data_IF_742984922694
#
_entry.id   IF_742984922694
#
_cell.length_a   1.000
_cell.length_b   1.000
_cell.length_c   1.000
_cell.angle_alpha   90.00
_cell.angle_beta   90.00
_cell.angle_gamma   90.00
#
_symmetry.space_group_name_H-M   'P 1'
#
loop_
_entity.id
_entity.type
_entity.pdbx_description
1 polymer ?
#
# COMPACT_ATOMS: atom_id res chain seq x y z
N UNK A 1 20.11 0.29 -21.41
CA UNK A 1 19.22 0.18 -19.95
C UNK A 1 19.55 -0.41 -19.17
N UNK A 2 19.34 -0.64 -18.40
CA UNK A 2 19.24 -1.76 -17.00
C UNK A 2 17.99 -2.30 -17.21
N UNK A 3 17.88 -3.68 -16.83
CA UNK A 3 17.30 -4.53 -16.15
C UNK A 3 16.49 -4.39 -14.73
N UNK A 4 15.32 -4.73 -14.85
CA UNK A 4 14.57 -4.36 -13.61
C UNK A 4 13.99 -6.04 -13.26
N UNK A 5 14.00 -6.62 -12.09
CA UNK A 5 13.80 -7.94 -11.57
C UNK A 5 13.19 -7.40 -10.64
N UNK A 6 11.75 -8.37 -9.82
CA UNK A 6 11.55 -8.65 -8.86
C UNK A 6 12.02 -9.62 -7.86
N UNK A 7 12.86 -8.92 -6.42
CA UNK A 7 13.70 -10.01 -5.95
C UNK A 7 12.86 -9.92 -4.53
N UNK A 8 11.84 -9.36 -4.25
CA UNK A 8 11.05 -9.62 -2.91
C UNK A 8 9.62 -9.20 -3.30
N UNK A 9 8.51 -10.16 -2.42
CA UNK A 9 7.15 -9.64 -3.19
C UNK A 9 6.58 -10.14 -1.49
N UNK A 10 5.73 -9.53 -0.99
CA UNK A 10 4.97 -9.44 -0.07
C UNK A 10 3.16 -9.36 0.30
N UNK A 11 2.88 -9.72 0.75
CA UNK A 11 1.25 -8.99 0.51
C UNK A 11 0.34 -9.33 1.94
N UNK A 12 -0.80 -8.24 2.13
CA UNK A 12 -1.73 -8.48 2.51
C UNK A 12 -3.23 -8.13 2.33
N UNK A 13 -4.36 -9.24 2.30
CA UNK A 13 -5.56 -8.86 1.23
C UNK A 13 -6.62 -9.57 2.00
N UNK A 14 -7.73 -9.68 1.45
CA UNK A 14 -8.61 -10.32 1.77
C UNK A 14 -8.85 -11.63 1.81
N UNK A 15 -8.10 -11.98 0.73
CA UNK A 15 -8.18 -13.64 0.39
C UNK A 15 -6.55 -14.19 1.14
N UNK A 16 -6.51 -14.90 1.32
CA UNK A 16 -5.36 -15.89 2.16
C UNK A 16 -4.65 -15.78 1.06
N UNK A 17 -3.47 -14.99 1.39
CA UNK A 17 -2.17 -14.98 0.71
C UNK A 17 -1.09 -15.90 1.10
N UNK A 18 -1.51 -17.03 2.15
CA UNK A 18 -0.25 -17.40 2.82
C UNK A 18 0.45 -18.09 2.04
N UNK A 19 -0.28 -18.68 0.85
CA UNK A 19 -0.03 -19.41 -0.25
C UNK A 19 -0.05 -19.20 -1.45
N UNK A 20 0.69 -17.98 -1.83
CA UNK A 20 0.53 -17.16 -2.87
C UNK A 20 0.54 -18.85 -4.41
N UNK A 21 0.05 -19.14 -4.51
CA UNK A 21 0.04 -20.12 -5.57
C UNK A 21 -0.94 -19.53 -6.92
N UNK A 22 -0.21 -19.27 -7.63
CA UNK A 22 -0.81 -18.44 -9.07
C UNK A 22 -1.66 -19.78 -9.83
N UNK A 23 -2.62 -20.23 -8.68
CA UNK A 23 -3.82 -21.85 -9.06
C UNK A 23 -5.08 -21.15 -9.68
N UNK A 24 -5.61 -21.30 -10.80
CA UNK A 24 -6.56 -20.65 -11.64
C UNK A 24 -7.98 -20.81 -10.86
N UNK A 25 -7.96 -21.54 -9.43
CA UNK A 25 -8.68 -21.54 -8.50
C UNK A 25 -8.69 -20.31 -7.02
N UNK A 26 -9.00 -19.08 -8.10
CA UNK A 26 -9.35 -17.55 -6.89
C UNK A 26 -10.88 -17.70 -6.68
N UNK A 27 -10.80 -17.64 -5.77
CA UNK A 27 -12.39 -18.02 -4.84
C UNK A 27 -12.78 -16.54 -4.93
N UNK A 28 -13.78 -16.36 -5.62
CA UNK A 28 -14.61 -14.86 -6.44
C UNK A 28 -14.82 -14.59 -4.66
N UNK A 29 -14.07 -12.79 -4.86
CA UNK A 29 -14.73 -11.87 -3.65
C UNK A 29 -16.24 -11.95 -4.03
N UNK A 30 -16.63 -12.30 -2.79
CA UNK A 30 -18.48 -12.48 -2.63
C UNK A 30 -18.77 -11.07 -1.98
N UNK A 31 -18.13 -10.58 -1.27
CA UNK A 31 -18.80 -9.34 -0.38
C UNK A 31 -18.54 -7.69 -1.32
N UNK A 32 -19.17 -6.54 -0.97
CA UNK A 32 -18.84 -5.68 -1.85
C UNK A 32 -17.57 -4.57 -1.30
N UNK A 33 -17.90 -4.97 0.62
CA UNK A 33 -15.97 -4.47 0.88
C UNK A 33 -15.36 -5.50 1.44
N UNK A 34 -14.30 -5.71 1.18
CA UNK A 34 -13.23 -6.92 1.27
C UNK A 34 -12.10 -6.79 2.50
N UNK A 35 -12.57 -6.74 3.98
CA UNK A 35 -11.68 -6.42 4.60
C UNK A 35 -10.38 -7.52 4.47
N UNK A 36 -9.16 -6.64 4.69
CA UNK A 36 -8.04 -7.48 5.34
C UNK A 36 -7.72 -8.77 6.15
N UNK A 37 -7.19 -10.24 5.59
CA UNK A 37 -6.92 -10.97 6.56
C UNK A 37 -5.66 -10.05 7.62
N UNK A 38 -6.01 -9.93 8.53
CA UNK A 38 -4.78 -9.08 9.08
C UNK A 38 -3.80 -10.37 9.74
N UNK A 39 -2.23 -10.22 9.38
CA UNK A 39 -1.59 -10.91 10.62
C UNK A 39 -1.41 -10.82 12.00
N UNK A 40 -0.72 -11.83 13.05
CA UNK A 40 -0.49 -10.98 13.98
C UNK A 40 1.34 -10.01 13.85
N UNK A 41 0.65 -8.71 14.29
CA UNK A 41 1.93 -7.81 13.67
C UNK A 41 2.72 -8.00 15.64
N UNK A 42 2.24 -8.32 16.20
CA UNK A 42 3.23 -8.20 17.41
C UNK A 42 4.38 -8.86 17.45
N UNK A 43 4.79 -9.92 16.42
CA UNK A 43 5.73 -10.39 15.60
C UNK A 43 6.69 -9.81 15.42
N UNK A 44 6.55 -8.32 14.61
CA UNK A 44 7.13 -7.66 13.98
C UNK A 44 7.76 -6.15 14.59
N UNK A 45 6.59 -6.10 15.25
CA UNK A 45 6.49 -4.33 15.92
C UNK A 45 5.91 -4.49 17.18
N UNK A 46 6.28 -3.83 18.13
CA UNK A 46 6.36 -3.31 19.57
C UNK A 46 4.91 -3.41 19.99
N UNK A 47 4.48 -3.14 21.19
CA UNK A 47 3.32 -3.67 21.64
C UNK A 47 2.86 -1.75 21.46
N UNK A 48 3.60 -0.84 22.11
CA UNK A 48 3.70 0.50 21.99
C UNK A 48 3.66 1.21 20.65
N UNK A 49 4.19 0.33 20.11
CA UNK A 49 4.31 1.11 18.16
C UNK A 49 2.60 0.92 17.72
N UNK A 50 2.26 -0.45 18.12
CA UNK A 50 1.06 -0.94 17.39
C UNK A 50 0.10 -0.14 17.73
N UNK A 51 -0.07 0.54 19.13
CA UNK A 51 -1.14 1.28 19.26
C UNK A 51 -1.44 2.42 19.46
N UNK A 52 -0.34 2.96 18.32
CA UNK A 52 -0.28 4.59 17.66
C UNK A 52 -0.17 4.44 16.38
N UNK A 53 -0.14 3.54 15.40
CA UNK A 53 -0.32 2.92 14.63
C UNK A 53 -1.74 2.67 14.02
N UNK A 54 -2.37 3.32 12.48
CA UNK A 54 -3.48 3.49 12.00
C UNK A 54 -3.25 2.17 11.53
N UNK A 55 -4.27 1.24 10.45
CA UNK A 55 -4.81 -0.19 9.97
C UNK A 55 -3.81 -0.20 8.99
N UNK A 56 -3.15 1.09 8.20
CA UNK A 56 -2.90 1.37 6.60
C UNK A 56 -1.27 1.09 7.07
N UNK A 57 -0.79 1.68 8.10
CA UNK A 57 0.31 1.93 8.72
C UNK A 57 1.00 0.50 8.96
N UNK A 58 0.09 -0.36 9.65
CA UNK A 58 0.40 -1.61 9.99
C UNK A 58 0.42 -2.57 9.07
N UNK A 59 -0.72 -2.36 8.12
CA UNK A 59 -0.43 -2.97 6.59
C UNK A 59 0.64 -3.36 6.21
N UNK A 60 1.18 -1.87 5.96
CA UNK A 60 2.19 -1.50 5.09
C UNK A 60 3.75 -1.81 5.68
N UNK A 61 4.19 -1.39 7.03
CA UNK A 61 5.10 -2.07 7.32
C UNK A 61 5.60 -3.08 7.40
N UNK A 62 4.47 -3.90 7.92
CA UNK A 62 4.21 -5.75 7.62
C UNK A 62 4.78 -5.90 6.35
N UNK A 63 3.95 -5.47 5.57
CA UNK A 63 4.44 -5.95 4.27
C UNK A 63 5.49 -5.02 3.22
N UNK A 64 6.06 -4.29 4.28
CA UNK A 64 7.50 -3.83 3.33
C UNK A 64 8.67 -4.61 3.63
N UNK A 65 8.49 -4.93 5.21
CA UNK A 65 9.39 -6.04 5.78
C UNK A 65 9.50 -7.04 5.47
N UNK A 66 8.36 -7.71 5.32
CA UNK A 66 8.46 -8.93 4.74
C UNK A 66 8.89 -9.51 3.09
N UNK A 67 8.50 -8.05 2.35
CA UNK A 67 9.25 -7.84 1.02
C UNK A 67 10.70 -8.06 0.94
N UNK A 68 11.12 -7.42 2.17
CA UNK A 68 12.40 -7.17 1.92
C UNK A 68 13.36 -8.44 2.96
N UNK A 69 12.44 -8.70 3.68
CA UNK A 69 13.64 -10.06 4.41
C UNK A 69 13.33 -11.25 3.00
N UNK A 70 12.37 -11.34 2.04
CA UNK A 70 12.39 -12.05 1.12
C UNK A 70 13.24 -12.09 0.05
N UNK A 71 13.84 -10.80 -0.07
CA UNK A 71 14.71 -9.98 -1.25
C UNK A 71 16.60 -10.43 -0.38
N UNK A 72 17.45 -10.10 -1.37
CA UNK A 72 18.76 -10.06 -0.72
C UNK A 72 19.30 -8.80 -1.00
N UNK A 73 18.15 -7.73 -0.89
CA UNK A 73 18.70 -6.41 -0.52
C UNK A 73 18.89 -6.40 0.71
N UNK A 74 19.84 -5.59 1.18
CA UNK A 74 20.37 -4.96 2.49
C UNK A 74 19.69 -3.57 2.82
N UNK A 75 19.99 -2.44 1.80
CA UNK A 75 19.50 -1.06 2.04
C UNK A 75 18.56 -0.77 0.76
N UNK A 76 17.79 0.16 1.01
CA UNK A 76 17.08 0.84 0.27
C UNK A 76 17.12 2.17 -0.19
N UNK A 77 17.51 1.93 -1.48
CA UNK A 77 17.49 3.52 -2.09
C UNK A 77 16.64 4.18 -3.05
N UNK A 78 15.41 3.50 -2.44
CA UNK A 78 13.76 4.26 -2.99
C UNK A 78 13.03 3.69 -2.33
N UNK A 79 12.17 4.63 -1.58
CA UNK A 79 10.44 4.27 -1.17
C UNK A 79 9.51 4.75 -1.91
N UNK A 80 8.79 3.99 -2.70
CA UNK A 80 8.19 4.67 -3.87
C UNK A 80 6.41 3.88 -3.93
N UNK A 81 5.43 4.54 -3.24
CA UNK A 81 4.32 4.21 -2.59
C UNK A 81 3.07 4.39 -3.64
N UNK A 82 1.98 3.74 -4.08
CA UNK A 82 0.74 4.37 -4.75
C UNK A 82 -0.59 3.98 -3.41
N UNK A 83 -1.67 4.93 -3.40
CA UNK A 83 -2.29 4.58 -2.43
C UNK A 83 -3.56 5.65 -3.51
N UNK A 84 -5.13 4.56 -3.56
CA UNK A 84 -5.87 5.69 -3.85
C UNK A 84 -6.65 6.60 -2.95
N UNK A 85 -6.98 6.42 -1.64
CA UNK A 85 -8.16 7.35 -0.64
C UNK A 85 -6.41 7.44 0.56
N UNK A 86 -5.31 6.61 0.69
CA UNK A 86 -4.66 7.42 1.51
C UNK A 86 -4.61 6.46 2.99
N UNK A 87 -4.54 6.90 4.25
CA UNK A 87 -5.06 7.06 5.84
C UNK A 87 -6.45 7.64 5.72
N UNK A 88 -7.14 6.63 4.93
CA UNK A 88 -8.75 7.01 5.27
C UNK A 88 -9.31 7.13 6.46
N UNK A 89 -9.65 5.94 7.15
CA UNK A 89 -9.80 5.99 8.58
C UNK A 89 -9.09 7.09 9.27
N UNK A 90 -8.18 7.39 9.77
CA UNK A 90 -7.33 8.41 9.85
C UNK A 90 -7.75 10.09 9.58
N UNK A 91 -8.28 10.13 8.28
CA UNK A 91 -8.72 10.83 7.81
C UNK A 91 -10.45 11.59 8.16
N UNK A 92 -10.88 10.67 8.50
CA UNK A 92 -12.19 10.34 8.61
C UNK A 92 -12.08 11.08 10.56
N UNK A 93 -11.42 9.96 10.95
CA UNK A 93 -11.71 10.69 12.46
C UNK A 93 -11.00 11.89 13.12
N UNK A 94 -9.80 12.34 12.33
CA UNK A 94 -9.22 13.59 12.18
C UNK A 94 -10.59 15.02 12.08
N UNK A 95 -11.21 14.83 10.95
CA UNK A 95 -12.09 15.48 10.49
C UNK A 95 -13.22 15.65 11.18
N UNK A 96 -13.93 14.36 11.83
CA UNK A 96 -14.81 14.20 12.89
C UNK A 96 -14.19 15.15 14.57
N UNK A 97 -13.23 15.00 14.84
CA UNK A 97 -12.68 15.65 15.93
C UNK A 97 -12.62 16.86 15.58
N UNK A 98 -12.25 17.44 14.41
CA UNK A 98 -12.33 19.02 14.16
C UNK A 98 -13.92 19.24 13.78
N UNK A 99 -14.76 18.54 13.87
CA UNK A 99 -16.18 18.92 13.63
C UNK A 99 -16.40 19.50 15.24
N UNK A 100 -16.14 17.93 15.76
CA UNK A 100 -16.71 17.86 17.34
C UNK A 100 -16.67 19.13 18.42
N UNK A 101 -15.09 18.99 17.88
CA UNK A 101 -14.90 20.27 18.93
C UNK A 101 -14.35 21.76 18.50
N UNK A 102 -15.48 21.99 17.61
CA UNK A 102 -15.66 23.59 16.80
C UNK A 102 -13.89 23.95 16.32
N UNK A 103 -12.92 23.38 15.89
CA UNK A 103 -11.67 23.46 15.35
C UNK A 103 -10.82 23.78 16.43
N UNK A 104 -11.47 23.68 17.92
CA UNK A 104 -10.46 23.20 18.95
C UNK A 104 -9.58 22.18 19.23
N UNK A 105 -8.36 22.13 20.15
CA UNK A 105 -8.03 21.33 20.81
C UNK A 105 -7.52 19.82 19.81
N UNK A 106 -6.90 20.09 18.69
CA UNK A 106 -6.62 19.62 17.63
C UNK A 106 -5.07 18.62 18.05
N UNK A 107 -4.85 17.62 17.69
CA UNK A 107 -3.27 17.04 17.99
C UNK A 107 -2.66 17.17 16.61
N UNK A 108 -1.64 17.38 16.13
CA UNK A 108 -0.70 17.36 15.45
C UNK A 108 -0.61 16.24 14.79
N UNK A 109 -0.29 14.99 15.84
CA UNK A 109 -0.43 13.38 15.20
C UNK A 109 -1.56 13.36 14.67
N UNK A 110 -2.87 13.39 14.72
CA UNK A 110 -3.78 13.30 14.24
C UNK A 110 -4.04 13.52 12.54
N UNK A 111 -3.31 14.99 12.10
CA UNK A 111 -3.23 15.72 11.26
C UNK A 111 -2.26 15.11 10.63
N UNK A 112 -1.07 14.86 10.80
CA UNK A 112 0.22 14.00 10.00
C UNK A 112 -0.15 12.49 9.93
N UNK A 113 -0.77 11.61 10.80
CA UNK A 113 -1.33 10.38 10.83
C UNK A 113 -2.78 10.24 9.25
N UNK A 114 -3.33 11.64 9.01
CA UNK A 114 -4.14 11.28 8.11
C UNK A 114 -3.82 12.02 6.74
N UNK A 115 -2.49 12.32 6.42
CA UNK A 115 -1.72 12.59 4.88
C UNK A 115 -1.43 11.17 4.41
N UNK A 116 -1.55 11.06 3.13
CA UNK A 116 -1.86 10.27 2.21
C UNK A 116 0.26 9.47 2.07
N UNK A 117 0.99 10.38 2.04
CA UNK A 117 2.43 10.09 2.18
C UNK A 117 2.39 9.08 3.88
N UNK A 118 1.36 8.95 5.03
CA UNK A 118 1.79 9.05 6.31
C UNK A 118 2.54 7.22 6.39
N UNK A 119 2.20 6.47 5.63
CA UNK A 119 2.71 5.01 5.21
C UNK A 119 4.21 5.17 4.52
N UNK A 120 4.43 5.66 3.72
CA UNK A 120 5.49 5.51 3.09
C UNK A 120 6.57 6.22 3.97
N UNK A 121 6.18 7.40 4.92
CA UNK A 121 7.22 8.17 5.51
C UNK A 121 7.45 6.61 6.83
N UNK A 122 6.80 6.01 7.21
CA UNK A 122 6.91 5.33 8.82
C UNK A 122 7.66 4.22 8.50
N UNK A 123 7.57 3.66 7.08
CA UNK A 123 8.14 2.65 6.51
C UNK A 123 9.70 3.24 6.62
N UNK A 124 10.13 4.67 6.09
CA UNK A 124 11.53 4.87 5.95
C UNK A 124 11.45 5.14 7.25
N UNK A 125 10.93 5.69 8.31
CA UNK A 125 11.52 6.12 9.83
C UNK A 125 11.97 4.36 10.19
N UNK A 126 10.88 3.26 10.15
CA UNK A 126 11.45 1.76 10.36
C UNK A 126 12.61 0.95 9.87
N UNK A 127 12.65 1.42 8.83
CA UNK A 127 13.80 1.13 8.02
C UNK A 127 15.12 2.12 8.19
N UNK A 128 15.26 3.59 8.75
CA UNK A 128 16.86 4.06 8.86
C UNK A 128 16.96 4.76 7.38
N UNK A 129 15.86 4.36 6.57
CA UNK A 129 16.04 5.17 5.01
C UNK A 129 15.81 6.47 4.91
N UNK A 130 16.95 7.09 4.46
CA UNK A 130 16.96 8.95 4.40
C UNK A 130 17.08 8.60 2.55
N UNK A 131 16.93 7.92 2.55
CA UNK A 131 16.81 8.11 0.37
C UNK A 131 15.31 8.38 -0.04
N UNK A 132 15.34 8.65 -1.44
CA UNK A 132 14.35 9.08 -2.28
C UNK A 132 12.74 8.38 -1.23
N UNK A 133 11.89 9.23 -1.06
CA UNK A 133 10.15 8.51 -0.36
C UNK A 133 9.34 9.43 -1.18
N UNK A 134 8.40 8.96 -2.10
CA UNK A 134 7.41 9.28 -2.95
C UNK A 134 6.34 8.91 -2.72
N UNK A 135 4.93 9.05 -3.09
CA UNK A 135 3.51 8.77 -3.00
C UNK A 135 2.22 9.15 -3.76
N UNK A 136 2.70 8.46 -4.71
CA UNK A 136 1.55 8.72 -5.85
C UNK A 136 -0.44 8.31 -4.92
N UNK A 137 -1.07 9.47 -5.80
CA UNK A 137 -2.20 9.66 -5.22
C UNK A 137 -2.87 9.92 -6.32
N UNK A 138 -3.07 8.92 -7.41
CA UNK A 138 -3.94 8.68 -8.71
C UNK A 138 -5.04 7.79 -9.00
N UNK A 139 -5.50 7.64 -7.10
CA UNK A 139 -6.75 6.89 -7.64
C UNK A 139 -6.65 5.63 -8.19
N UNK A 140 -7.58 4.83 -8.63
CA UNK A 140 -7.15 3.41 -9.23
C UNK A 140 -5.61 3.18 -10.18
N UNK A 141 -4.65 4.22 -10.42
CA UNK A 141 -3.21 4.06 -11.08
C UNK A 141 -2.32 4.31 -10.06
N UNK A 142 -2.76 4.44 -9.15
CA UNK A 142 -1.34 4.89 -7.70
C UNK A 142 -0.17 3.90 -8.01
N UNK A 143 -0.49 2.77 -7.98
CA UNK A 143 0.39 1.83 -8.12
C UNK A 143 1.41 1.50 -8.89
N UNK A 144 0.75 1.29 -9.88
CA UNK A 144 1.12 1.70 -11.49
C UNK A 144 2.35 2.66 -11.69
N UNK A 145 1.57 3.78 -11.29
CA UNK A 145 2.53 5.04 -11.23
C UNK A 145 3.81 4.88 -10.61
N UNK A 146 3.91 4.22 -9.04
CA UNK A 146 4.77 4.32 -8.48
C UNK A 146 5.57 3.33 -9.03
N UNK A 147 5.62 2.20 -9.44
CA UNK A 147 6.36 1.42 -10.11
C UNK A 147 6.77 1.64 -11.34
N UNK A 148 6.07 2.51 -12.49
CA UNK A 148 7.06 2.92 -13.11
C UNK A 148 7.96 3.97 -13.24
N UNK A 149 7.61 4.95 -12.08
CA UNK A 149 8.84 5.54 -11.56
C UNK A 149 9.97 4.53 -11.29
N UNK A 150 9.66 3.93 -10.07
CA UNK A 150 10.99 2.65 -9.85
C UNK A 150 11.20 2.28 -11.17
N UNK A 151 10.88 1.86 -12.08
CA UNK A 151 11.45 1.19 -13.24
C UNK A 151 12.14 2.01 -13.80
N UNK A 152 11.67 3.41 -14.18
CA UNK A 152 12.32 4.60 -14.99
C UNK A 152 13.52 4.91 -14.27
N UNK A 153 13.71 5.35 -13.27
CA UNK A 153 14.57 5.10 -12.05
C UNK A 153 15.71 4.30 -12.20
N UNK A 154 15.88 3.08 -12.20
CA UNK A 154 16.44 1.62 -12.44
C UNK A 154 17.40 1.68 -13.46
N UNK A 155 16.19 1.70 -14.60
CA UNK A 155 16.49 1.83 -16.22
C UNK A 155 17.32 2.79 -16.16
N UNK A 156 17.40 4.22 -15.54
CA UNK A 156 18.05 5.24 -15.79
C UNK A 156 19.63 5.18 -15.21
N UNK A 157 19.57 4.23 -14.31
CA UNK A 157 20.89 4.13 -13.69
C UNK A 157 21.34 5.52 -12.40
N UNK A 158 19.69 5.66 -11.60
CA UNK A 158 19.70 7.02 -10.64
C UNK A 158 19.87 5.94 -9.63
N UNK A 159 18.88 4.94 -9.35
CA UNK A 159 19.00 4.11 -8.06
C UNK A 159 20.02 2.04 -8.62
N UNK A 160 19.70 1.71 -7.11
CA UNK A 160 19.98 0.22 -7.96
C UNK A 160 18.58 -0.89 -7.12
N UNK A 161 18.21 -0.31 -6.66
CA UNK A 161 17.06 -1.07 -5.83
C UNK A 161 15.84 0.35 -5.40
N UNK A 162 14.01 -0.58 -5.52
CA UNK A 162 13.28 0.58 -4.44
C UNK A 162 12.62 -0.73 -3.75
N UNK A 163 11.94 -0.10 -2.72
CA UNK A 163 10.77 -0.82 -2.32
C UNK A 163 9.24 0.06 -2.58
N UNK A 164 8.82 -0.81 -3.32
CA UNK A 164 7.66 -0.33 -4.16
C UNK A 164 5.90 -1.10 -3.48
N UNK A 165 5.21 -0.46 -3.28
CA UNK A 165 3.97 -0.71 -2.87
C UNK A 165 2.82 0.01 -2.70
N UNK A 166 1.53 -0.73 -2.80
CA UNK A 166 -0.06 0.05 -2.96
C UNK A 166 -0.34 -0.38 -1.58
N UNK A 167 -0.89 0.82 -0.90
CA UNK A 167 -1.90 0.49 0.49
C UNK A 167 -3.18 1.55 0.14
N UNK A 168 -4.13 0.72 0.54
CA UNK A 168 -5.50 1.07 0.68
C UNK A 168 -6.11 0.72 1.99
N UNK A 169 -7.03 1.53 2.77
CA UNK A 169 -8.03 0.98 3.89
C UNK A 169 -9.27 1.07 3.01
N UNK A 170 -10.20 0.40 3.88
CA UNK A 170 -11.69 0.28 3.98
C UNK A 170 -11.78 1.13 5.72
N UNK A 171 -12.50 2.52 4.94
CA UNK A 171 -12.87 2.96 6.35
C UNK A 171 -14.48 3.38 6.29
N UNK A 172 -14.77 3.22 7.14
CA UNK A 172 -16.90 3.16 7.63
C UNK A 172 -17.62 3.82 6.67
N UNK A 173 -17.50 5.10 7.15
CA UNK A 173 -18.57 6.55 6.85
C UNK A 173 -17.99 6.63 5.29
N UNK A 174 -16.87 7.04 4.94
CA UNK A 174 -16.70 7.12 3.43
C UNK A 174 -17.03 6.54 2.82
N UNK A 175 -16.76 4.95 3.15
CA UNK A 175 -17.37 4.04 1.71
C UNK A 175 -18.68 3.50 1.97
N UNK A 176 -19.63 3.71 3.34
CA UNK A 176 -21.03 3.96 3.01
C UNK A 176 -21.72 4.79 2.20
N UNK A 177 -20.56 6.17 2.31
CA UNK A 177 -21.25 7.04 1.57
C UNK A 177 -21.04 6.50 -0.33
N UNK A 178 -19.93 6.02 -0.55
CA UNK A 178 -19.41 5.84 -1.94
C UNK A 178 -20.42 4.80 -2.42
N UNK A 179 -21.11 3.82 -1.28
CA UNK A 179 -22.19 2.80 -1.67
C UNK A 179 -23.54 3.61 -2.00
N UNK A 180 -23.93 4.75 -1.10
CA UNK A 180 -25.13 5.70 -1.29
C UNK A 180 -25.21 5.94 -2.75
N UNK A 181 -23.96 6.56 -3.20
CA UNK A 181 -23.49 6.93 -4.56
C UNK A 181 -23.60 6.28 -5.79
N UNK A 182 -23.71 4.92 -5.54
CA UNK A 182 -23.28 3.91 -6.48
C UNK A 182 -21.97 3.89 -6.77
N UNK A 183 -20.94 4.47 -6.13
CA UNK A 183 -19.45 4.52 -6.48
C UNK A 183 -19.21 3.30 -6.04
N UNK A 184 -19.24 2.18 -4.89
CA UNK A 184 -19.34 1.25 -4.47
C UNK A 184 -20.48 -0.05 -4.41
N UNK A 185 -20.64 -0.91 -5.17
CA UNK A 185 -21.71 -1.72 -5.20
C UNK A 185 -22.21 -2.10 -4.11
N UNK A 186 -23.39 -1.81 -3.91
CA UNK A 186 -24.22 -2.11 -2.48
C UNK A 186 -25.38 -2.71 -2.86
N UNK A 187 -25.14 -3.98 -3.71
CA UNK A 187 -26.51 -5.22 -3.92
C UNK A 187 -25.83 -5.96 -5.27
N UNK A 188 -26.53 -7.01 -4.98
CA UNK A 188 -25.80 -8.32 -5.98
C UNK A 188 -26.13 -7.75 -7.35
N UNK A 189 -27.39 -6.76 -7.82
CA UNK A 189 -27.43 -6.13 -8.93
C UNK A 189 -27.60 -4.40 -8.98
N UNK A 190 -26.67 -4.17 -8.32
CA UNK A 190 -26.23 -2.70 -8.18
C UNK A 190 -25.19 -2.46 -9.00
N UNK A 191 -25.01 -1.41 -9.78
CA UNK A 191 -23.77 -0.72 -10.43
C UNK A 191 -22.60 -0.31 -9.47
N UNK A 192 -21.66 -0.01 -9.93
CA UNK A 192 -20.22 0.17 -9.07
C UNK A 192 -19.20 -0.90 -8.01
N UNK A 193 -18.45 -0.71 -8.04
CA UNK A 193 -17.40 -1.33 -8.03
C UNK A 193 -16.81 -1.95 -6.94
N UNK A 194 -16.50 -3.97 -6.72
CA UNK A 194 -16.18 -4.21 -5.47
C UNK A 194 -14.98 -2.83 -4.90
N UNK A 195 -14.82 -3.07 -3.62
CA UNK A 195 -13.29 -2.61 -3.01
C UNK A 195 -12.90 -4.00 -2.18
N UNK A 196 -11.70 -3.56 -1.96
CA UNK A 196 -10.69 -4.22 -1.07
C UNK A 196 -9.73 -3.58 -0.22
N UNK A 197 -9.40 -3.73 0.94
CA UNK A 197 -8.30 -3.18 1.64
C UNK A 197 -6.94 -4.21 1.67
N UNK A 198 -6.33 -3.69 1.55
CA UNK A 198 -4.63 -4.66 1.66
C UNK A 198 -3.36 -3.62 1.68
N UNK A 199 -2.37 -4.27 1.27
CA UNK A 199 -0.83 -3.87 0.85
C UNK A 199 -0.32 -4.89 0.54
N UNK A 200 0.64 -4.68 -0.49
CA UNK A 200 1.32 -5.32 -1.31
C UNK A 200 2.60 -4.62 -1.52
N UNK A 201 3.79 -4.64 -1.45
CA UNK A 201 5.19 -4.42 -1.56
C UNK A 201 6.29 -5.62 -2.24
N UNK A 202 6.59 -5.07 -3.26
CA UNK A 202 8.04 -5.06 -4.20
C UNK A 202 9.22 -4.87 -3.92
N UNK A 203 10.24 -5.51 -3.77
CA UNK A 203 11.70 -5.34 -3.89
C UNK A 203 12.14 -5.36 -5.38
N UNK A 204 12.45 -3.82 -6.05
CA UNK A 204 12.58 -3.87 -7.74
C UNK A 204 14.15 -3.89 -7.60
N UNK A 205 14.60 -4.77 -8.15
CA UNK A 205 16.57 -4.24 -8.34
C UNK A 205 16.73 -4.54 -9.88
N UNK A 206 18.00 -3.71 -10.11
CA UNK A 206 18.74 -4.13 -11.42
C UNK A 206 19.57 -5.33 -11.08
N UNK A 207 19.62 -5.85 -10.26
CA UNK A 207 20.29 -7.14 -10.09
C UNK A 207 19.86 -8.46 -10.38
N UNK A 208 19.91 -9.54 -11.14
CA UNK A 208 19.16 -10.91 -11.00
C UNK A 208 19.85 -11.50 -9.67
N UNK A 209 18.88 -12.49 -9.57
CA UNK A 209 19.19 -13.66 -8.42
C UNK A 209 18.70 -14.71 -8.26
N UNK A 210 19.16 -15.35 -7.90
CA UNK A 210 18.83 -17.26 -8.22
C UNK A 210 17.25 -16.52 -7.64
N UNK A 211 16.69 -15.96 -6.43
CA UNK A 211 15.17 -16.00 -5.65
C UNK A 211 14.55 -14.28 -6.64
N UNK A 212 14.82 -14.34 -7.69
CA UNK A 212 14.71 -13.20 -8.71
C UNK A 212 12.89 -13.79 -9.27
N UNK A 213 11.57 -13.60 -8.83
CA UNK A 213 10.87 -13.63 -9.73
C UNK A 213 10.23 -13.16 -10.73
N UNK A 214 10.55 -12.43 -11.46
CA UNK A 214 10.40 -12.20 -13.01
C UNK A 214 11.31 -10.85 -13.07
N UNK A 215 11.13 -10.54 -14.22
CA UNK A 215 11.89 -9.46 -15.06
C UNK A 215 10.34 -8.39 -14.94
N UNK A 216 10.55 -6.84 -14.44
CA UNK A 216 9.74 -6.00 -15.21
C UNK A 216 10.37 -5.38 -16.35
N UNK A 217 9.89 -5.50 -18.23
CA UNK A 217 10.28 -5.11 -18.87
C UNK A 217 9.64 -3.91 -19.35
N UNK A 218 8.69 -3.93 -19.02
CA UNK A 218 7.61 -2.44 -19.53
C UNK A 218 6.59 -2.20 -18.66
N UNK A 219 5.95 -1.22 -18.28
CA UNK A 219 4.66 -0.88 -17.73
C UNK A 219 4.00 0.27 -18.67
N UNK A 220 2.74 -0.14 -19.20
CA UNK A 220 1.86 1.13 -19.84
C UNK A 220 0.65 0.96 -18.40
N UNK A 221 0.63 2.45 -18.64
CA UNK A 221 -0.95 2.88 -18.18
C UNK A 221 -1.79 3.21 -18.86
N UNK A 222 -2.73 2.61 -19.28
CA UNK A 222 -4.22 2.97 -19.63
C UNK A 222 -5.41 3.38 -18.83
N UNK A 223 -5.90 4.65 -18.86
CA UNK A 223 -7.13 5.20 -18.49
C UNK A 223 -7.95 4.77 -19.30
N UNK A 224 -9.02 4.02 -18.71
CA UNK A 224 -10.68 4.00 -19.50
C UNK A 224 -11.59 4.98 -19.27
N UNK A 225 -11.54 5.77 -20.56
CA UNK A 225 -12.24 7.04 -20.46
C UNK A 225 -13.89 6.63 -20.82
#
# INVERSE_FOLDING_TARGET
>A
MKKCYINGVAAIAAQNYREVKFTENNTPLTEFLNYADEPNYKEFLSASSLRRMSKAVKMGLFTAQKALKSSEVSEIEAIITGTGLGCLADSEKFLANLIQNDEEFLTPTAFIQSTHNTVAAQIALHLHCNAYNFTYVNGGNSFEAAALDALLQIKNNEISNALVGGIDEIATRTHQLLQLVEVIQSTKNGSGAKFGEGATFFILSDKFTQKSYAEIVDIEIRNKL
#
